data_IF_569696823241
#
_entry.id   IF_569696823241
#
_cell.length_a   1.000
_cell.length_b   1.000
_cell.length_c   1.000
_cell.angle_alpha   90.00
_cell.angle_beta   90.00
_cell.angle_gamma   90.00
#
_symmetry.space_group_name_H-M   'P 1'
#
loop_
_entity.id
_entity.type
_entity.pdbx_description
1 polymer ?
#
# COMPACT_ATOMS: atom_id res chain seq x y z
N UNK A 1 -5.51 18.70 -42.60
CA UNK A 1 -6.81 18.70 -42.22
C UNK A 1 -6.21 18.09 -40.41
N UNK A 2 -7.46 18.27 -39.56
CA UNK A 2 -6.58 18.47 -38.06
C UNK A 2 -6.84 16.68 -37.99
N UNK A 3 -6.55 16.21 -37.19
CA UNK A 3 -5.70 15.09 -36.69
C UNK A 3 -7.01 14.52 -35.92
N UNK A 4 -8.18 13.85 -35.79
CA UNK A 4 -8.86 13.59 -35.14
C UNK A 4 -8.64 12.21 -34.08
N UNK A 5 -7.34 11.60 -34.77
CA UNK A 5 -7.03 10.49 -33.54
C UNK A 5 -6.23 10.44 -32.66
N UNK A 6 -6.32 11.62 -31.90
CA UNK A 6 -5.43 11.69 -30.35
C UNK A 6 -6.19 12.33 -29.11
N UNK A 7 -7.53 12.41 -29.75
CA UNK A 7 -8.54 12.42 -28.28
C UNK A 7 -8.34 11.20 -27.88
N UNK A 8 -7.44 10.70 -26.62
CA UNK A 8 -8.21 9.70 -25.98
C UNK A 8 -9.50 9.88 -25.41
N UNK A 9 -10.54 8.91 -25.34
CA UNK A 9 -12.23 9.37 -25.24
C UNK A 9 -12.25 9.23 -23.12
N UNK A 10 -12.82 10.47 -22.92
CA UNK A 10 -12.95 10.61 -21.59
C UNK A 10 -13.31 8.75 -20.75
N UNK A 11 -13.88 7.44 -21.62
CA UNK A 11 -14.13 6.62 -21.01
C UNK A 11 -12.99 6.30 -20.81
N UNK A 12 -11.70 6.02 -21.76
CA UNK A 12 -10.41 5.61 -21.79
C UNK A 12 -9.73 6.07 -20.44
N UNK A 13 -9.87 7.41 -20.16
CA UNK A 13 -9.47 7.88 -19.07
C UNK A 13 -9.79 7.49 -17.38
N UNK A 14 -10.95 7.36 -17.63
CA UNK A 14 -12.00 7.33 -16.29
C UNK A 14 -11.46 5.47 -16.14
N UNK A 15 -11.32 4.80 -16.99
CA UNK A 15 -11.09 3.54 -16.81
C UNK A 15 -9.46 3.25 -16.41
N UNK A 16 -8.59 4.36 -16.64
CA UNK A 16 -7.27 4.16 -16.08
C UNK A 16 -7.66 4.73 -14.65
N UNK A 17 -8.13 5.71 -14.21
CA UNK A 17 -8.58 6.01 -13.11
C UNK A 17 -8.71 5.21 -12.26
N UNK A 18 -9.87 4.41 -12.67
CA UNK A 18 -10.90 3.52 -11.79
C UNK A 18 -10.06 2.20 -11.70
N UNK A 19 -9.16 1.99 -12.41
CA UNK A 19 -7.85 0.80 -12.09
C UNK A 19 -7.06 1.46 -11.25
N UNK A 20 -6.62 2.99 -11.24
CA UNK A 20 -5.57 3.13 -9.95
C UNK A 20 -6.32 3.42 -8.80
N UNK A 21 -7.61 3.72 -8.68
CA UNK A 21 -7.86 3.49 -7.28
C UNK A 21 -8.29 2.13 -6.75
N UNK A 22 -8.62 1.28 -7.85
CA UNK A 22 -8.73 -0.64 -7.35
C UNK A 22 -7.20 -0.92 -7.16
N UNK A 23 -6.24 -0.81 -7.72
CA UNK A 23 -5.00 -1.20 -7.25
C UNK A 23 -4.41 0.07 -5.96
N UNK A 24 -4.73 1.05 -5.44
CA UNK A 24 -4.39 1.67 -4.37
C UNK A 24 -5.24 1.07 -3.03
N UNK A 25 -6.46 0.61 -3.39
CA UNK A 25 -7.16 0.16 -2.63
C UNK A 25 -6.46 -1.39 -2.32
N UNK A 26 -6.01 -2.15 -3.34
CA UNK A 26 -5.35 -3.21 -2.89
C UNK A 26 -4.44 -3.27 -2.36
N UNK A 27 -3.76 -2.73 -2.32
CA UNK A 27 -2.21 -2.29 -1.56
C UNK A 27 -2.98 -1.84 -0.16
N UNK A 28 -3.78 -1.18 -0.13
CA UNK A 28 -4.22 -1.35 1.66
C UNK A 28 -4.46 -2.60 2.01
N UNK A 29 -5.70 -3.20 1.21
CA UNK A 29 -6.46 -4.05 1.65
C UNK A 29 -5.49 -5.50 2.02
N UNK A 30 -4.42 -5.40 1.22
CA UNK A 30 -3.93 -6.84 1.14
C UNK A 30 -2.33 -6.56 1.49
N UNK A 31 -1.65 -7.89 2.22
CA UNK A 31 -0.20 -7.80 2.35
C UNK A 31 0.47 -8.26 1.18
N UNK A 32 -0.28 -9.70 0.64
CA UNK A 32 0.38 -10.11 -0.54
C UNK A 32 -0.73 -10.44 -1.28
N UNK A 33 -0.62 -11.18 -2.63
CA UNK A 33 -1.45 -11.28 -3.12
C UNK A 33 -1.12 -12.33 -4.04
N UNK A 34 -1.68 -13.58 -4.88
CA UNK A 34 -0.72 -14.10 -5.80
C UNK A 34 -1.03 -13.59 -7.42
N UNK A 35 -0.12 -14.08 -8.18
CA UNK A 35 -0.67 -13.36 -9.02
C UNK A 35 -1.90 -13.71 -10.37
N UNK A 36 -2.62 -14.77 -9.81
CA UNK A 36 -3.74 -15.08 -10.07
C UNK A 36 -4.88 -14.36 -9.58
N UNK A 37 -4.87 -14.12 -8.17
CA UNK A 37 -5.56 -13.37 -8.07
C UNK A 37 -5.61 -11.74 -7.92
N UNK A 38 -4.48 -11.13 -8.15
CA UNK A 38 -4.09 -9.71 -8.16
C UNK A 38 -4.58 -9.50 -9.55
N UNK A 39 -4.47 -10.63 -10.53
CA UNK A 39 -4.97 -10.28 -12.24
C UNK A 39 -6.53 -10.31 -12.01
N UNK A 40 -7.41 -11.28 -11.29
CA UNK A 40 -9.14 -11.01 -11.08
C UNK A 40 -9.04 -9.72 -10.27
N UNK A 41 -8.65 -9.44 -8.89
CA UNK A 41 -9.25 -8.12 -8.26
C UNK A 41 -8.35 -6.98 -9.26
N UNK A 42 -7.45 -6.82 -10.12
CA UNK A 42 -7.73 -5.44 -10.76
C UNK A 42 -7.66 -5.19 -12.33
N UNK A 43 -8.16 -6.70 -12.26
CA UNK A 43 -8.97 -6.96 -14.22
C UNK A 43 -7.77 -6.21 -14.96
N UNK A 44 -6.27 -6.94 -15.13
CA UNK A 44 -5.71 -7.01 -16.54
C UNK A 44 -6.38 -8.14 -16.67
N UNK A 45 -6.21 -7.86 -18.42
CA UNK A 45 -6.07 -9.26 -19.31
C UNK A 45 -5.11 -10.34 -19.10
N UNK A 46 -3.56 -9.54 -18.91
CA UNK A 46 -2.63 -10.27 -19.25
C UNK A 46 -1.48 -9.84 -17.51
N UNK A 47 -1.09 -11.44 -17.45
CA UNK A 47 0.32 -10.99 -16.45
C UNK A 47 1.33 -10.01 -16.35
N UNK A 48 1.74 -9.87 -18.02
CA UNK A 48 2.58 -9.11 -18.45
C UNK A 48 2.13 -7.49 -18.04
N UNK A 49 1.15 -7.35 -18.14
CA UNK A 49 0.13 -5.74 -17.76
C UNK A 49 0.01 -5.64 -16.39
N UNK A 50 0.21 -6.70 -15.54
CA UNK A 50 -0.03 -6.65 -14.18
C UNK A 50 1.65 -6.65 -13.40
N UNK A 51 2.47 -7.12 -14.49
CA UNK A 51 3.68 -6.94 -14.04
C UNK A 51 4.56 -5.81 -14.03
N UNK A 52 4.12 -4.98 -15.23
CA UNK A 52 4.49 -3.81 -15.70
C UNK A 52 3.94 -2.47 -15.02
N UNK A 53 2.41 -2.55 -14.27
CA UNK A 53 1.95 -1.39 -13.33
C UNK A 53 2.62 -1.90 -11.81
N UNK A 54 2.92 -3.48 -11.08
CA UNK A 54 3.88 -3.53 -10.26
C UNK A 54 5.17 -2.73 -10.00
N UNK A 55 5.49 -2.87 -11.38
CA UNK A 55 7.44 -2.10 -11.23
C UNK A 55 7.37 -0.76 -11.12
N UNK A 56 5.79 -0.66 -11.81
CA UNK A 56 5.35 1.25 -11.92
C UNK A 56 5.58 1.68 -9.93
N UNK A 57 4.22 1.18 -9.62
CA UNK A 57 3.79 1.16 -8.42
C UNK A 57 4.96 0.50 -7.56
N UNK A 58 5.90 0.00 -7.53
CA UNK A 58 7.20 -0.36 -6.97
C UNK A 58 7.04 -1.85 -6.14
N UNK A 59 6.03 -2.56 -6.08
CA UNK A 59 5.39 -3.90 -5.60
C UNK A 59 6.49 -4.67 -6.26
N UNK A 60 6.67 -5.76 -5.43
CA UNK A 60 7.87 -6.43 -4.75
C UNK A 60 6.60 -7.90 -5.61
N UNK A 61 7.34 -8.81 -6.44
CA UNK A 61 7.24 -9.95 -7.15
C UNK A 61 7.63 -11.54 -6.66
N UNK A 62 7.72 -12.21 -5.90
CA UNK A 62 8.08 -13.09 -5.77
C UNK A 62 7.56 -14.62 -5.53
N UNK A 63 8.09 -15.81 -6.33
CA UNK A 63 7.43 -17.17 -6.53
C UNK A 63 6.30 -16.66 -6.54
N UNK A 64 5.68 -15.73 -7.33
CA UNK A 64 4.40 -15.96 -8.25
C UNK A 64 3.33 -15.22 -7.46
N UNK A 65 3.93 -14.63 -6.29
CA UNK A 65 2.81 -13.60 -5.72
C UNK A 65 3.42 -12.22 -5.49
N UNK A 66 2.32 -11.63 -5.65
CA UNK A 66 2.83 -9.83 -5.40
C UNK A 66 2.57 -9.38 -4.14
N UNK A 67 4.08 -9.01 -3.83
CA UNK A 67 4.23 -8.17 -2.09
C UNK A 67 3.77 -6.53 -2.28
N UNK A 68 2.63 -6.15 -1.69
CA UNK A 68 2.08 -4.48 -1.59
C UNK A 68 3.12 -3.98 -0.39
N UNK A 69 4.40 -3.10 -0.30
CA UNK A 69 5.02 -3.01 0.74
C UNK A 69 4.57 -1.69 1.67
N UNK A 70 3.35 -1.67 1.60
CA UNK A 70 2.22 -0.90 2.61
C UNK A 70 2.76 -2.30 3.64
N UNK A 71 2.86 -3.19 4.21
CA UNK A 71 2.76 -4.29 5.21
C UNK A 71 4.39 -4.05 6.13
N UNK A 72 5.01 -3.88 5.54
CA UNK A 72 6.58 -3.21 6.04
C UNK A 72 6.72 -2.38 6.83
N UNK A 73 5.44 -0.84 6.52
CA UNK A 73 5.71 0.36 6.71
C UNK A 73 5.05 0.12 8.36
N UNK A 74 4.45 -1.02 9.13
CA UNK A 74 3.28 -0.77 10.29
C UNK A 74 4.24 -2.16 11.29
N UNK A 75 5.30 -2.72 10.86
CA UNK A 75 5.78 -3.38 11.91
C UNK A 75 6.91 -2.98 12.75
N UNK A 76 7.71 -2.02 12.63
CA UNK A 76 8.67 -1.24 12.82
C UNK A 76 8.64 -0.25 14.12
N UNK A 77 7.34 0.07 14.52
CA UNK A 77 6.88 0.94 15.20
C UNK A 77 6.27 0.98 16.63
N UNK A 78 6.46 -0.29 17.13
CA UNK A 78 5.36 -0.69 18.28
C UNK A 78 6.90 -0.80 19.29
N UNK A 79 7.79 -0.34 19.15
CA UNK A 79 9.50 -0.82 20.03
C UNK A 79 9.52 0.84 20.45
N UNK A 80 9.06 2.24 19.50
CA UNK A 80 9.34 3.59 20.31
C UNK A 80 8.90 3.97 21.22
N UNK A 81 8.01 3.61 21.54
CA UNK A 81 7.02 3.96 22.37
C UNK A 81 7.01 3.59 24.47
N UNK A 82 7.82 2.80 24.02
CA UNK A 82 8.13 1.31 25.24
C UNK A 82 8.83 2.61 26.60
N UNK A 83 9.89 2.96 26.01
CA UNK A 83 11.10 3.93 27.06
C UNK A 83 10.16 4.88 27.31
N UNK A 84 9.43 5.79 26.38
CA UNK A 84 8.32 7.30 27.07
C UNK A 84 7.35 6.87 28.21
N UNK A 85 7.09 5.58 27.64
CA UNK A 85 5.77 5.01 29.03
C UNK A 85 6.85 4.57 30.60
N UNK A 86 7.50 4.39 30.18
CA UNK A 86 8.60 3.90 31.28
C UNK A 86 8.90 5.17 31.98
N UNK A 87 9.48 5.84 31.47
CA UNK A 87 9.61 7.68 31.51
C UNK A 87 8.76 7.85 32.77
N UNK A 88 7.83 8.17 32.10
CA UNK A 88 6.25 8.53 32.39
C UNK A 88 5.51 7.92 33.89
N UNK A 89 5.98 6.99 33.54
CA UNK A 89 5.61 6.38 35.19
C UNK A 89 6.74 6.49 36.36
N UNK A 90 7.64 6.30 35.84
CA UNK A 90 8.74 6.61 36.54
C UNK A 90 8.50 8.06 37.02
N UNK A 91 7.87 8.91 36.53
CA UNK A 91 7.81 10.42 36.75
C UNK A 91 6.59 11.08 37.56
N UNK A 92 5.72 10.07 37.27
CA UNK A 92 4.61 10.31 38.08
C UNK A 92 5.00 9.21 39.69
N UNK A 93 5.54 8.29 39.62
CA UNK A 93 5.89 7.46 40.56
C UNK A 93 6.77 8.62 42.04
N UNK A 94 7.35 9.10 41.01
CA UNK A 94 8.62 10.09 42.08
C UNK A 94 7.34 11.62 42.09
N UNK A 95 6.49 11.94 41.97
CA UNK A 95 5.86 12.98 42.35
C UNK A 95 5.17 12.57 43.64
N UNK A 96 4.90 11.52 43.67
CA UNK A 96 3.71 10.92 44.50
C UNK A 96 4.58 10.34 45.33
N UNK A 97 5.88 10.19 45.43
CA UNK A 97 6.95 9.98 46.48
C UNK A 97 7.10 11.16 47.46
N UNK A 98 6.88 12.50 46.63
CA UNK A 98 7.13 13.53 47.52
C UNK A 98 6.23 14.56 48.51
N UNK A 99 4.82 13.51 48.12
CA UNK A 99 3.91 13.87 49.10
C UNK A 99 3.31 12.93 50.56
N UNK A 100 4.23 12.37 50.68
CA UNK A 100 4.30 12.01 51.76
C UNK A 100 5.41 12.33 52.90
#
# INVERSE_FOLDING_TARGET
GRDWSSDVSFAEKLNETVRDEICACSEEAYESLSLAEARQVMRFDTEEGLLAYAKEAGWVVKDGRVFFAAAEASTDKVELNSMDLIKNTLHYAKEIERIV
#
